data_IF_330074886457
#
_entry.id   IF_330074886457
#
_cell.length_a   1.000
_cell.length_b   1.000
_cell.length_c   1.000
_cell.angle_alpha   90.00
_cell.angle_beta   90.00
_cell.angle_gamma   90.00
#
_symmetry.space_group_name_H-M   'P 1'
#
loop_
_entity.id
_entity.type
_entity.pdbx_description
1 polymer ?
#
# COMPACT_ATOMS: atom_id res chain seq x y z
N UNK A 1 -22.57 8.21 -31.88
CA UNK A 1 -22.91 6.84 -32.65
C UNK A 1 -22.76 5.60 -31.39
N UNK A 2 -23.17 5.11 -30.82
CA UNK A 2 -23.11 4.37 -30.18
C UNK A 2 -22.91 2.76 -29.82
N UNK A 3 -21.59 2.41 -29.16
CA UNK A 3 -20.57 1.61 -29.62
C UNK A 3 -21.00 0.19 -29.63
N UNK A 4 -22.14 -0.36 -29.71
CA UNK A 4 -23.22 -1.13 -29.61
C UNK A 4 -23.90 -1.15 -30.93
N UNK A 5 -24.11 -0.06 -31.33
CA UNK A 5 -24.68 -0.27 -33.25
C UNK A 5 -23.45 -0.34 -33.65
N UNK A 6 -21.81 0.12 -33.46
CA UNK A 6 -20.67 -0.54 -34.67
C UNK A 6 -20.59 -2.10 -34.25
N UNK A 7 -20.72 -2.58 -32.83
CA UNK A 7 -20.51 -4.34 -32.68
C UNK A 7 -21.35 -4.74 -33.92
N UNK A 8 -23.17 -4.43 -33.64
CA UNK A 8 -23.68 -5.42 -34.51
C UNK A 8 -24.09 -5.02 -36.03
N UNK A 9 -23.17 -3.97 -36.51
CA UNK A 9 -22.59 -3.80 -37.53
C UNK A 9 -21.78 -4.85 -38.01
N UNK A 10 -20.77 -4.98 -37.36
CA UNK A 10 -19.45 -5.45 -37.89
C UNK A 10 -19.80 -7.20 -37.53
N UNK A 11 -20.47 -7.87 -36.74
CA UNK A 11 -21.03 -9.00 -36.68
C UNK A 11 -22.04 -9.37 -38.05
N UNK A 12 -23.16 -8.64 -38.28
CA UNK A 12 -23.71 -8.61 -39.52
C UNK A 12 -22.54 -9.09 -41.14
N UNK A 13 -21.54 -8.05 -41.07
CA UNK A 13 -20.75 -8.40 -41.90
C UNK A 13 -19.98 -9.14 -42.11
N UNK A 14 -19.38 -9.96 -40.68
CA UNK A 14 -18.77 -10.84 -40.69
C UNK A 14 -19.63 -12.39 -40.75
N UNK A 15 -20.94 -12.61 -40.50
CA UNK A 15 -21.56 -13.52 -40.16
C UNK A 15 -21.74 -14.73 -38.86
N UNK A 16 -21.14 -13.38 -38.57
CA UNK A 16 -20.64 -14.33 -36.95
C UNK A 16 -21.79 -13.91 -35.75
N UNK A 17 -22.52 -14.61 -35.01
CA UNK A 17 -23.82 -15.08 -34.31
C UNK A 17 -23.23 -13.38 -32.96
N UNK A 18 -24.54 -12.93 -32.53
CA UNK A 18 -24.04 -11.46 -31.81
C UNK A 18 -23.25 -12.09 -30.74
N UNK A 19 -23.54 -12.90 -29.62
CA UNK A 19 -22.71 -13.73 -28.71
C UNK A 19 -22.01 -14.55 -28.74
N UNK A 20 -20.83 -14.48 -29.87
CA UNK A 20 -19.15 -14.91 -29.81
C UNK A 20 -18.97 -13.30 -29.46
N UNK A 21 -17.57 -14.06 -28.49
CA UNK A 21 -17.06 -13.19 -28.30
C UNK A 21 -15.75 -12.36 -29.27
N UNK A 22 -15.95 -11.99 -30.22
CA UNK A 22 -14.47 -12.07 -31.07
C UNK A 22 -13.64 -10.75 -30.88
N UNK A 23 -14.43 -10.07 -30.46
CA UNK A 23 -12.90 -8.58 -29.76
C UNK A 23 -12.41 -9.71 -28.73
N UNK A 24 -12.51 -10.49 -28.30
CA UNK A 24 -11.64 -10.95 -27.16
C UNK A 24 -10.66 -11.85 -27.92
N UNK A 25 -10.77 -12.34 -29.08
CA UNK A 25 -9.77 -13.17 -30.03
C UNK A 25 -9.38 -12.23 -30.78
N UNK A 26 -9.60 -11.24 -31.17
CA UNK A 26 -8.88 -10.17 -32.08
C UNK A 26 -7.20 -9.88 -31.52
N UNK A 27 -7.16 -9.73 -30.30
CA UNK A 27 -5.69 -9.81 -29.85
C UNK A 27 -4.96 -10.95 -30.00
N UNK A 28 -5.62 -12.24 -29.83
CA UNK A 28 -4.92 -13.33 -30.28
C UNK A 28 -4.44 -12.85 -31.64
N UNK A 29 -5.31 -13.09 -32.46
CA UNK A 29 -4.89 -13.72 -34.10
C UNK A 29 -4.39 -12.09 -34.55
N UNK A 30 -4.36 -11.36 -33.72
CA UNK A 30 -3.31 -10.37 -34.50
C UNK A 30 -2.07 -10.15 -33.76
N UNK A 31 -1.71 -10.35 -32.55
CA UNK A 31 -0.73 -10.20 -32.14
C UNK A 31 0.07 -11.67 -31.54
N UNK A 32 -0.99 -12.52 -31.74
CA UNK A 32 -0.74 -14.03 -31.26
C UNK A 32 0.50 -14.41 -32.19
N UNK A 33 0.44 -13.63 -33.75
CA UNK A 33 1.91 -14.50 -34.24
C UNK A 33 3.11 -13.52 -34.31
N UNK A 34 3.15 -11.58 -33.85
CA UNK A 34 4.28 -11.24 -32.96
C UNK A 34 4.60 -11.96 -32.06
N UNK A 35 3.73 -12.21 -30.89
CA UNK A 35 4.19 -12.66 -29.57
C UNK A 35 4.73 -13.71 -29.84
N UNK A 36 4.53 -15.06 -30.20
CA UNK A 36 5.32 -16.72 -31.11
C UNK A 36 6.65 -15.72 -31.73
N UNK A 37 6.54 -15.29 -32.54
CA UNK A 37 7.54 -14.91 -33.43
C UNK A 37 8.84 -14.10 -32.27
N UNK A 38 8.41 -13.19 -31.55
CA UNK A 38 9.18 -12.93 -30.41
C UNK A 38 9.79 -13.56 -29.34
N UNK A 39 8.97 -14.62 -28.82
CA UNK A 39 9.36 -15.74 -28.10
C UNK A 39 10.22 -16.77 -28.88
N UNK A 40 9.60 -16.69 -30.22
CA UNK A 40 10.90 -17.97 -30.94
C UNK A 40 12.27 -17.37 -30.84
N UNK A 41 12.33 -16.05 -30.80
CA UNK A 41 13.63 -15.34 -30.93
C UNK A 41 14.55 -14.80 -29.89
N UNK A 42 13.73 -15.22 -28.48
CA UNK A 42 14.16 -14.74 -27.12
C UNK A 42 14.41 -15.95 -26.66
N UNK A 43 14.33 -17.20 -26.86
CA UNK A 43 14.81 -18.61 -26.65
C UNK A 43 13.96 -19.93 -27.06
N UNK A 44 13.00 -19.88 -27.33
CA UNK A 44 12.35 -20.77 -27.99
C UNK A 44 12.97 -21.88 -29.19
N UNK A 45 14.05 -21.05 -30.06
CA UNK A 45 14.70 -21.38 -30.91
C UNK A 45 15.38 -22.07 -30.46
N UNK A 46 16.14 -21.69 -29.20
CA UNK A 46 17.64 -22.64 -28.85
C UNK A 46 16.43 -24.40 -27.61
N UNK A 47 15.52 -23.82 -27.61
CA UNK A 47 14.91 -25.37 -27.20
C UNK A 47 14.77 -26.34 -28.31
N UNK A 48 14.15 -25.50 -29.49
CA UNK A 48 13.19 -26.74 -30.57
C UNK A 48 14.61 -26.97 -31.47
N UNK A 49 15.74 -26.33 -31.53
CA UNK A 49 17.02 -26.91 -32.52
C UNK A 49 18.28 -26.52 -31.72
N UNK A 50 18.48 -26.92 -30.58
CA UNK A 50 19.57 -26.71 -29.66
C UNK A 50 21.15 -26.49 -30.47
N UNK A 51 21.92 -26.04 -30.46
CA UNK A 51 23.40 -26.05 -31.35
C UNK A 51 23.98 -27.54 -31.30
N UNK A 52 25.16 -27.40 -31.84
CA UNK A 52 25.56 -28.56 -32.10
C UNK A 52 26.54 -28.53 -30.74
N UNK A 53 26.77 -27.80 -29.64
CA UNK A 53 27.65 -28.09 -28.65
C UNK A 53 26.64 -28.75 -27.54
N UNK A 54 25.61 -28.05 -27.36
CA UNK A 54 24.60 -28.66 -26.62
C UNK A 54 23.88 -30.13 -26.82
N UNK A 55 23.82 -30.26 -28.30
CA UNK A 55 23.44 -31.66 -28.61
C UNK A 55 24.45 -32.85 -27.90
N UNK A 56 25.90 -32.41 -28.07
CA UNK A 56 26.98 -33.22 -27.39
C UNK A 56 26.84 -33.51 -26.33
N UNK A 57 26.94 -32.18 -25.48
CA UNK A 57 26.49 -32.24 -24.00
C UNK A 57 25.63 -32.46 -23.48
N UNK A 58 24.79 -32.61 -23.43
CA UNK A 58 23.27 -33.88 -23.61
C UNK A 58 23.66 -35.32 -23.64
N UNK A 59 24.36 -35.34 -24.94
CA UNK A 59 24.37 -36.93 -25.42
C UNK A 59 25.80 -37.28 -23.77
N UNK A 60 26.83 -36.42 -23.59
CA UNK A 60 28.04 -37.04 -22.87
C UNK A 60 27.13 -36.75 -21.50
N UNK A 61 25.98 -36.05 -20.90
CA UNK A 61 25.27 -35.88 -19.85
C UNK A 61 24.68 -37.14 -19.70
N UNK A 62 23.69 -38.00 -21.00
CA UNK A 62 23.20 -38.67 -20.54
C UNK A 62 23.70 -40.26 -20.76
N UNK A 63 25.15 -40.23 -21.63
CA UNK A 63 26.19 -41.36 -20.68
C UNK A 63 26.79 -41.25 -19.83
N UNK A 64 26.98 -40.18 -18.90
CA UNK A 64 27.34 -40.25 -17.68
C UNK A 64 26.11 -40.56 -16.69
N UNK A 65 25.03 -40.39 -16.86
CA UNK A 65 23.72 -40.42 -15.87
C UNK A 65 23.56 -42.47 -16.15
N UNK A 66 24.20 -42.77 -17.57
CA UNK A 66 23.79 -43.65 -17.77
C UNK A 66 24.88 -44.77 -16.99
N UNK A 67 26.33 -44.80 -17.22
CA UNK A 67 27.22 -44.62 -16.57
C UNK A 67 27.06 -44.89 -14.83
N UNK A 68 26.70 -43.65 -14.44
CA UNK A 68 26.58 -43.35 -12.98
C UNK A 68 25.46 -44.88 -12.52
N UNK A 69 23.97 -44.91 -13.26
CA UNK A 69 23.14 -45.60 -12.78
C UNK A 69 23.31 -47.12 -13.16
N UNK A 70 24.34 -47.14 -14.02
CA UNK A 70 25.12 -48.42 -14.47
C UNK A 70 25.93 -49.32 -13.04
N UNK A 71 26.77 -48.58 -13.09
CA UNK A 71 27.60 -48.43 -11.65
C UNK A 71 27.13 -48.31 -10.18
N UNK A 72 25.92 -47.54 -10.14
CA UNK A 72 24.82 -47.52 -9.14
C UNK A 72 24.19 -49.30 -8.80
N UNK A 73 23.35 -49.47 -10.27
CA UNK A 73 22.92 -50.87 -10.25
C UNK A 73 23.83 -51.85 -9.58
N UNK A 74 25.27 -52.07 -10.29
CA UNK A 74 26.46 -52.91 -10.15
C UNK A 74 26.61 -53.20 -8.54
N UNK A 75 27.35 -52.24 -7.93
CA UNK A 75 27.52 -51.97 -6.66
C UNK A 75 25.97 -51.74 -5.82
N UNK A 76 24.93 -52.29 -6.35
CA UNK A 76 23.82 -52.68 -5.19
C UNK A 76 23.81 -54.10 -5.52
N UNK A 77 24.16 -54.21 -6.36
CA UNK A 77 23.34 -56.07 -6.66
C UNK A 77 24.90 -56.68 -6.35
N UNK A 78 26.13 -56.51 -6.20
CA UNK A 78 27.24 -57.01 -5.55
C UNK A 78 26.84 -57.04 -3.85
N UNK A 79 26.19 -55.39 -3.85
CA UNK A 79 26.12 -55.48 -1.82
C UNK A 79 24.76 -56.32 -1.39
N UNK A 80 24.19 -56.94 -2.76
CA UNK A 80 22.81 -57.92 -2.17
C UNK A 80 21.55 -57.18 -2.17
N UNK A 81 21.63 -55.47 -2.38
CA UNK A 81 20.71 -54.81 -2.08
C UNK A 81 19.84 -55.00 -2.88
N UNK A 82 18.31 -55.21 -3.10
CA UNK A 82 17.40 -55.66 -4.05
C UNK A 82 16.31 -53.83 -3.58
N UNK A 83 16.80 -52.45 -4.83
CA UNK A 83 15.94 -51.70 -4.55
C UNK A 83 14.46 -51.82 -5.20
N UNK A 84 13.44 -52.14 -3.99
CA UNK A 84 12.05 -51.93 -4.25
C UNK A 84 11.97 -50.42 -4.77
N UNK A 85 11.25 -50.02 -5.79
CA UNK A 85 10.28 -48.94 -6.27
C UNK A 85 9.59 -48.87 -5.18
N UNK A 86 9.55 -47.96 -4.31
CA UNK A 86 8.65 -47.66 -4.06
C UNK A 86 7.10 -47.05 -4.55
N UNK A 87 6.10 -47.78 -4.77
CA UNK A 87 4.99 -47.76 -6.01
C UNK A 87 4.24 -47.20 -4.63
N UNK A 88 3.72 -46.05 -4.84
CA UNK A 88 2.60 -45.51 -3.99
C UNK A 88 1.85 -46.10 -3.87
N UNK A 89 1.33 -46.56 -2.79
CA UNK A 89 0.45 -47.67 -2.22
C UNK A 89 -0.94 -46.75 -2.52
N UNK A 90 -2.67 -47.21 -3.23
CA UNK A 90 -3.98 -46.79 -3.77
C UNK A 90 -3.91 -46.33 -2.27
N UNK A 91 -3.63 -46.22 -0.67
CA UNK A 91 -4.02 -45.40 0.35
C UNK A 91 -3.44 -44.27 0.33
N UNK A 92 -1.77 -44.40 -0.02
CA UNK A 92 -1.07 -43.47 0.24
C UNK A 92 -1.76 -42.04 -1.05
N UNK A 93 -2.00 -42.31 -1.96
CA UNK A 93 -2.76 -41.52 -3.17
C UNK A 93 -3.53 -40.90 -2.45
N UNK A 94 -4.55 -41.63 -1.87
CA UNK A 94 -6.20 -41.51 -1.80
C UNK A 94 -5.68 -40.09 -0.23
N UNK A 95 -4.70 -40.87 0.60
CA UNK A 95 -4.07 -39.57 1.82
C UNK A 95 -4.18 -38.20 0.87
N UNK A 96 -2.80 -38.36 0.17
CA UNK A 96 -2.48 -37.33 -0.70
C UNK A 96 -3.19 -36.08 -1.07
N UNK A 97 -4.14 -37.27 -2.04
CA UNK A 97 -5.26 -36.67 -2.56
C UNK A 97 -6.49 -35.71 -1.42
N UNK A 98 -6.79 -36.25 -0.24
CA UNK A 98 -7.27 -35.76 1.21
C UNK A 98 -6.64 -34.47 1.23
N UNK A 99 -5.36 -34.70 1.59
CA UNK A 99 -4.61 -33.53 2.27
C UNK A 99 -4.56 -32.25 1.08
N UNK A 100 -4.17 -32.43 0.21
CA UNK A 100 -4.32 -31.50 -0.89
C UNK A 100 -6.10 -31.08 -1.08
N UNK A 101 -7.03 -31.95 -1.12
CA UNK A 101 -8.72 -31.22 -0.73
C UNK A 101 -8.53 -30.17 0.12
N UNK A 102 -8.30 -30.70 1.49
CA UNK A 102 -8.42 -29.69 2.48
C UNK A 102 -7.76 -28.71 2.42
N UNK A 103 -6.33 -28.27 1.96
CA UNK A 103 -5.53 -27.64 1.84
C UNK A 103 -5.97 -26.80 0.69
N UNK A 104 -6.76 -26.87 -0.68
CA UNK A 104 -7.47 -26.43 -1.02
C UNK A 104 -8.66 -25.84 -0.50
N UNK A 105 -9.80 -26.27 0.08
CA UNK A 105 -10.61 -25.86 0.92
C UNK A 105 -10.63 -24.81 1.11
N UNK A 106 -9.01 -24.55 2.56
CA UNK A 106 -8.89 -23.80 3.64
C UNK A 106 -8.33 -22.95 2.52
N UNK A 107 -7.33 -22.49 1.58
CA UNK A 107 -7.25 -22.00 0.85
C UNK A 107 -8.22 -21.04 -0.37
N UNK A 108 -9.14 -21.78 -0.46
CA UNK A 108 -10.74 -20.92 -1.25
C UNK A 108 -11.50 -20.39 -0.12
N UNK A 109 -11.75 -20.69 0.98
CA UNK A 109 -12.22 -20.18 2.26
C UNK A 109 -11.97 -18.93 2.32
N UNK A 110 -10.30 -19.00 2.98
CA UNK A 110 -10.17 -17.73 2.60
C UNK A 110 -9.37 -16.61 2.14
N UNK A 111 -9.73 -17.11 0.81
CA UNK A 111 -9.20 -16.34 -0.59
C UNK A 111 -10.69 -15.47 -0.76
N UNK A 112 -11.94 -15.67 -0.15
CA UNK A 112 -12.81 -14.81 -0.22
C UNK A 112 -13.64 -14.78 0.91
N UNK A 113 -12.96 -15.52 2.33
CA UNK A 113 -13.79 -14.65 3.28
C UNK A 113 -13.35 -14.92 4.59
N UNK A 114 -13.05 -14.07 5.81
CA UNK A 114 -13.82 -12.51 5.73
C UNK A 114 -13.01 -12.06 4.49
N UNK A 115 -14.60 -10.84 3.82
CA UNK A 115 -14.29 -9.58 3.12
C UNK A 115 -13.56 -9.32 3.95
N UNK A 116 -12.83 -8.43 3.64
CA UNK A 116 -11.66 -7.58 4.60
C UNK A 116 -12.63 -5.74 3.73
N UNK A 117 -13.37 -5.02 4.79
CA UNK A 117 -13.93 -4.37 4.65
C UNK A 117 -12.95 -3.13 5.26
N UNK A 118 -12.65 -2.57 4.71
CA UNK A 118 -11.52 -1.07 4.81
C UNK A 118 -12.77 0.09 5.41
N UNK A 119 -14.06 0.04 5.38
CA UNK A 119 -14.55 0.85 5.83
C UNK A 119 -15.94 0.59 5.74
N UNK A 120 -16.60 0.69 7.16
CA UNK A 120 -17.92 -0.30 7.24
C UNK A 120 -19.40 0.48 6.17
N UNK A 121 -19.82 -0.01 5.39
CA UNK A 121 -21.14 0.39 4.42
C UNK A 121 -21.63 2.03 5.09
N UNK A 122 -21.96 1.58 6.54
CA UNK A 122 -23.31 2.29 7.21
C UNK A 122 -22.47 3.27 7.91
N UNK A 123 -21.16 3.54 7.92
CA UNK A 123 -20.32 4.18 8.56
C UNK A 123 -20.00 5.28 7.82
N UNK A 124 -19.36 6.71 8.46
CA UNK A 124 -18.66 7.64 7.52
C UNK A 124 -17.33 7.86 8.37
N UNK A 125 -16.17 8.35 7.73
CA UNK A 125 -14.94 8.21 8.42
C UNK A 125 -15.10 9.68 8.62
N UNK A 126 -14.33 10.15 9.94
CA UNK A 126 -13.84 11.29 10.35
C UNK A 126 -12.57 10.95 10.42
N UNK A 127 -11.61 12.51 9.51
CA UNK A 127 -10.21 12.09 9.27
C UNK A 127 -9.44 13.74 9.99
N UNK A 128 -8.80 13.32 10.98
CA UNK A 128 -7.76 14.28 11.56
C UNK A 128 -6.71 14.09 10.51
N UNK A 129 -6.68 15.22 10.03
CA UNK A 129 -5.21 15.29 9.18
C UNK A 129 -4.60 16.52 8.67
N UNK A 130 -4.06 16.90 9.65
CA UNK A 130 -3.30 18.23 10.01
C UNK A 130 -2.13 18.17 10.17
N UNK A 131 -1.03 19.54 9.55
CA UNK A 131 0.11 19.83 9.78
C UNK A 131 0.31 21.04 9.89
N UNK A 132 0.44 21.45 11.33
CA UNK A 132 0.74 22.92 11.69
C UNK A 132 1.98 22.76 12.25
N UNK A 133 3.09 24.23 11.93
CA UNK A 133 4.41 24.65 12.65
C UNK A 133 3.52 25.07 14.26
N UNK A 134 3.24 24.38 15.23
CA UNK A 134 3.67 25.20 16.72
C UNK A 134 4.56 26.36 16.52
N UNK A 135 4.00 27.53 17.49
CA UNK A 135 4.87 28.72 17.98
C UNK A 135 6.08 28.35 18.32
N UNK A 136 6.96 29.17 18.13
CA UNK A 136 8.42 29.08 19.33
C UNK A 136 8.33 29.15 20.44
N UNK A 137 9.08 28.19 20.97
CA UNK A 137 9.00 27.69 22.42
C UNK A 137 9.67 29.02 22.89
N UNK A 138 10.26 29.95 22.71
CA UNK A 138 10.45 31.16 23.46
C UNK A 138 10.23 32.46 22.53
N UNK A 139 10.16 33.61 22.73
CA UNK A 139 9.62 34.69 21.76
C UNK A 139 11.40 35.12 21.75
N UNK A 140 10.85 36.14 19.90
CA UNK A 140 12.25 36.17 19.91
C UNK A 140 12.64 37.36 20.38
N UNK A 141 14.06 37.30 21.18
CA UNK A 141 14.47 38.69 22.29
C UNK A 141 15.34 39.57 20.74
N UNK A 142 15.00 40.44 20.82
CA UNK A 142 16.08 41.75 20.49
C UNK A 142 16.79 42.09 21.53
N UNK A 143 18.45 41.81 20.57
CA UNK A 143 19.70 42.02 21.32
C UNK A 143 20.01 43.15 21.29
N UNK A 144 20.26 44.33 22.59
CA UNK A 144 20.83 45.39 22.88
C UNK A 144 22.19 45.76 22.09
N UNK A 145 22.46 47.16 21.85
CA UNK A 145 24.01 47.42 21.02
C UNK A 145 24.92 47.19 22.06
N UNK A 146 25.01 47.31 23.15
CA UNK A 146 26.05 46.77 24.25
C UNK A 146 26.21 45.08 24.04
N UNK A 147 24.97 44.39 24.07
CA UNK A 147 24.64 42.78 24.13
C UNK A 147 25.40 42.55 22.78
N UNK A 148 25.61 43.11 21.47
CA UNK A 148 25.84 43.12 19.95
C UNK A 148 27.40 43.51 20.29
N UNK A 149 27.99 44.51 20.76
CA UNK A 149 29.31 44.70 20.77
C UNK A 149 30.13 43.94 21.66
N UNK A 150 29.68 43.49 22.53
CA UNK A 150 30.36 42.33 22.83
C UNK A 150 30.45 40.64 22.32
N UNK A 151 29.70 40.44 20.97
CA UNK A 151 29.90 39.35 20.07
C UNK A 151 30.58 39.97 19.08
N UNK A 152 31.74 38.84 18.89
CA UNK A 152 32.44 38.72 17.22
C UNK A 152 31.63 39.24 16.19
N UNK A 153 32.41 40.01 15.87
CA UNK A 153 31.77 40.53 14.18
C UNK A 153 31.04 40.25 13.35
N UNK A 154 30.90 38.61 13.27
CA UNK A 154 30.51 37.64 12.05
C UNK A 154 29.20 37.37 12.71
N UNK A 155 29.15 37.36 14.66
CA UNK A 155 28.01 37.02 15.44
C UNK A 155 27.11 37.87 15.58
N UNK A 156 27.24 38.87 15.18
CA UNK A 156 26.40 40.16 15.56
C UNK A 156 24.76 40.32 14.77
N UNK A 157 24.16 39.23 15.27
CA UNK A 157 22.59 39.06 14.84
C UNK A 157 21.58 39.85 16.03
N UNK A 158 20.98 40.64 15.13
CA UNK A 158 19.47 41.76 15.90
C UNK A 158 18.97 40.94 16.93
N UNK A 159 18.22 39.86 16.52
CA UNK A 159 17.45 38.73 17.06
C UNK A 159 18.19 37.57 17.59
N UNK A 160 17.56 36.97 18.74
CA UNK A 160 17.96 35.86 19.15
C UNK A 160 16.74 35.07 19.44
N UNK A 161 16.63 34.41 17.91
CA UNK A 161 14.82 33.98 18.00
C UNK A 161 15.39 32.06 18.05
N UNK A 162 14.88 31.40 19.49
CA UNK A 162 15.03 30.11 19.36
C UNK A 162 14.06 29.16 18.20
N UNK A 163 14.93 28.29 17.68
CA UNK A 163 14.16 27.59 16.33
C UNK A 163 13.66 26.46 16.87
N UNK A 164 13.30 26.12 18.05
CA UNK A 164 12.29 24.81 18.64
C UNK A 164 11.14 25.52 19.10
N UNK A 165 10.54 24.77 18.22
CA UNK A 165 8.85 24.88 18.00
C UNK A 165 8.09 23.97 19.34
N UNK A 166 6.99 24.89 19.82
CA UNK A 166 5.94 24.18 21.02
C UNK A 166 5.07 23.12 20.12
N UNK A 167 5.14 21.77 20.41
CA UNK A 167 4.21 21.04 20.55
C UNK A 167 3.20 21.49 19.81
N UNK A 168 2.33 21.21 19.16
CA UNK A 168 0.81 21.06 18.67
C UNK A 168 -0.03 19.97 19.60
N UNK A 169 -0.91 20.86 20.28
CA UNK A 169 -1.83 19.72 20.73
C UNK A 169 -3.28 20.07 20.11
N UNK A 170 -3.91 19.13 19.52
CA UNK A 170 -5.52 18.85 19.12
C UNK A 170 -6.15 18.04 20.18
N UNK A 171 -7.73 18.80 20.29
CA UNK A 171 -8.42 18.45 20.92
C UNK A 171 -10.07 18.29 19.57
N UNK A 172 -10.75 17.25 19.60
CA UNK A 172 -11.56 16.81 18.84
C UNK A 172 -12.45 16.12 19.55
N UNK A 173 -13.96 16.50 19.44
CA UNK A 173 -14.97 16.15 19.92
C UNK A 173 -16.09 16.23 18.55
N UNK A 174 -16.91 15.24 18.64
CA UNK A 174 -18.59 14.96 18.42
C UNK A 174 -19.32 14.86 18.86
N UNK A 175 -20.31 15.90 18.64
CA UNK A 175 -21.82 16.24 19.49
C UNK A 175 -21.47 16.79 20.79
N UNK A 176 -20.42 16.92 21.41
CA UNK A 176 -19.95 17.38 22.37
C UNK A 176 -19.33 16.79 23.32
N UNK A 177 -18.72 15.08 22.90
CA UNK A 177 -18.07 14.30 23.47
C UNK A 177 -16.75 14.30 22.37
N UNK A 178 -15.93 14.41 23.73
CA UNK A 178 -14.26 14.53 23.36
C UNK A 178 -14.31 12.66 22.62
N UNK A 179 -13.99 12.85 21.75
CA UNK A 179 -13.54 11.35 20.91
C UNK A 179 -11.61 11.63 20.48
N UNK A 180 -11.17 12.68 20.56
CA UNK A 180 -9.70 12.51 20.36
C UNK A 180 -8.85 13.46 21.11
N UNK A 181 -7.75 13.12 21.83
CA UNK A 181 -6.68 14.62 22.45
C UNK A 181 -5.18 13.71 22.34
N UNK A 182 -4.53 14.50 21.71
CA UNK A 182 -3.22 14.36 21.12
C UNK A 182 -2.25 14.89 21.26
N UNK A 183 -1.03 15.16 21.20
CA UNK A 183 0.20 16.01 21.28
C UNK A 183 1.40 15.41 20.36
N UNK A 184 1.32 16.35 19.19
CA UNK A 184 2.25 16.44 18.34
C UNK A 184 3.37 16.97 18.36
N UNK A 185 5.01 16.08 18.43
CA UNK A 185 6.10 16.97 19.43
C UNK A 185 6.52 17.54 17.39
N UNK A 186 7.32 18.70 17.69
CA UNK A 186 7.64 18.96 15.95
C UNK A 186 9.09 17.78 15.46
N UNK A 187 8.70 17.85 14.26
CA UNK A 187 10.16 16.88 13.68
C UNK A 187 11.47 18.00 13.34
N UNK A 188 12.14 17.02 13.35
CA UNK A 188 13.25 17.56 13.01
C UNK A 188 14.50 17.48 14.38
N UNK A 189 15.73 17.18 13.84
CA UNK A 189 16.92 17.08 14.96
C UNK A 189 17.05 18.48 15.68
N UNK A 190 16.35 19.55 15.54
CA UNK A 190 16.19 20.79 16.81
C UNK A 190 15.11 20.90 16.77
N UNK A 191 14.01 19.96 16.41
CA UNK A 191 12.45 20.33 16.73
C UNK A 191 12.18 21.28 15.68
N UNK A 192 12.69 22.12 15.01
CA UNK A 192 11.74 23.11 13.88
C UNK A 192 11.37 23.06 13.10
N UNK A 193 10.73 21.78 12.87
CA UNK A 193 9.72 21.34 11.63
C UNK A 193 8.31 21.77 11.95
N UNK A 194 7.26 20.70 11.48
CA UNK A 194 5.85 20.76 11.29
C UNK A 194 5.64 19.26 12.40
N UNK A 195 4.78 19.94 13.35
CA UNK A 195 3.76 18.78 13.89
C UNK A 195 2.53 18.18 13.09
N UNK A 196 2.53 17.07 12.98
CA UNK A 196 1.45 16.50 12.16
C UNK A 196 0.19 15.58 12.78
N UNK A 197 -0.68 15.33 12.38
CA UNK A 197 -1.79 14.18 12.68
C UNK A 197 -2.40 13.36 11.49
N UNK A 198 -2.61 12.40 12.19
CA UNK A 198 -2.67 11.47 11.25
C UNK A 198 -4.10 10.00 11.80
N UNK A 199 -5.31 10.89 12.09
CA UNK A 199 -6.28 9.73 12.88
C UNK A 199 -7.76 9.35 11.90
N UNK A 200 -8.00 8.18 12.26
CA UNK A 200 -9.35 8.12 11.69
C UNK A 200 -10.40 7.46 12.29
N UNK A 201 -11.40 8.45 12.57
CA UNK A 201 -12.37 7.69 13.52
C UNK A 201 -13.77 7.38 12.94
N UNK A 202 -14.33 6.17 12.71
CA UNK A 202 -15.21 5.66 12.09
C UNK A 202 -16.42 6.49 13.14
N UNK A 203 -17.58 7.23 12.12
CA UNK A 203 -18.89 7.70 12.41
C UNK A 203 -20.09 6.99 12.79
N UNK A 204 -21.15 7.06 13.15
CA UNK A 204 -22.18 6.86 12.25
C UNK A 204 -22.66 8.22 11.66
N UNK A 205 -23.50 7.92 10.66
CA UNK A 205 -23.81 8.40 9.35
C UNK A 205 -25.16 9.88 10.20
N UNK A 206 -25.53 10.65 9.72
CA UNK A 206 -26.33 11.80 9.83
C UNK A 206 -25.45 12.95 10.33
N UNK A 207 -26.52 13.88 10.94
CA UNK A 207 -25.95 15.26 11.26
C UNK A 207 -24.69 15.14 12.64
N UNK A 208 -24.38 15.36 12.46
CA UNK A 208 -22.90 16.04 13.65
C UNK A 208 -22.46 16.93 13.71
N UNK A 209 -22.27 17.59 14.95
CA UNK A 209 -21.55 18.85 15.35
C UNK A 209 -20.40 18.48 15.61
N UNK A 210 -19.30 18.61 14.79
CA UNK A 210 -17.92 18.89 15.02
C UNK A 210 -17.29 19.85 15.48
N UNK A 211 -16.63 20.02 16.56
CA UNK A 211 -15.47 20.94 17.50
C UNK A 211 -14.32 20.28 17.21
N UNK A 212 -13.52 21.11 16.88
CA UNK A 212 -12.08 21.24 17.17
C UNK A 212 -10.99 22.22 17.69
N UNK A 213 -10.83 21.94 18.49
CA UNK A 213 -9.77 23.10 19.16
C UNK A 213 -7.98 22.78 18.89
N UNK A 214 -7.55 23.40 18.72
CA UNK A 214 -6.05 23.56 18.83
C UNK A 214 -5.45 24.44 19.55
N UNK A 215 -4.17 24.01 20.48
CA UNK A 215 -2.79 24.78 20.96
C UNK A 215 -2.10 24.44 20.39
N UNK A 216 -1.03 25.84 19.08
CA UNK A 216 -0.03 25.87 19.24
C UNK A 216 1.16 27.17 19.84
N UNK A 217 1.03 27.30 20.96
CA UNK A 217 2.00 27.90 21.69
C UNK A 217 1.43 27.72 23.27
N UNK A 218 3.09 27.48 24.46
CA UNK A 218 3.01 27.71 25.92
C UNK A 218 1.85 28.44 26.58
N UNK A 219 1.58 29.56 26.11
CA UNK A 219 0.67 30.68 26.86
C UNK A 219 -0.64 30.03 26.81
N UNK A 220 -1.40 29.34 26.65
CA UNK A 220 -2.67 28.73 26.38
C UNK A 220 -2.97 27.23 26.48
N UNK A 221 -1.73 26.50 26.68
CA UNK A 221 -1.50 25.15 26.60
C UNK A 221 -2.31 24.39 27.73
N UNK A 222 -2.62 25.03 28.94
CA UNK A 222 -3.21 24.43 30.19
C UNK A 222 -4.42 25.54 30.43
N UNK A 223 -5.33 26.13 29.78
CA UNK A 223 -6.76 26.57 29.75
C UNK A 223 -7.66 26.31 28.56
N UNK A 224 -8.88 26.54 29.21
CA UNK A 224 -10.03 25.76 27.76
C UNK A 224 -9.77 27.14 26.91
N UNK A 225 -8.78 27.77 26.38
CA UNK A 225 -8.96 29.25 25.47
C UNK A 225 -7.72 28.59 24.30
N UNK A 226 -8.66 27.73 22.95
CA UNK A 226 -7.88 27.36 22.02
C UNK A 226 -7.37 28.22 21.36
N UNK A 227 -5.71 28.22 21.04
CA UNK A 227 -4.80 29.38 20.12
C UNK A 227 -6.06 29.25 18.63
N UNK A 228 -6.59 27.87 18.33
CA UNK A 228 -7.87 28.32 16.82
C UNK A 228 -9.05 27.29 16.92
N UNK A 229 -10.24 27.84 16.79
CA UNK A 229 -11.19 26.66 16.98
C UNK A 229 -12.40 26.50 15.96
N UNK A 230 -12.54 25.74 15.52
CA UNK A 230 -13.39 25.29 15.06
C UNK A 230 -15.20 24.96 15.13
N UNK A 231 -16.17 24.92 15.71
CA UNK A 231 -17.08 23.86 15.44
C UNK A 231 -18.12 24.24 14.08
N UNK A 232 -18.67 23.55 13.82
CA UNK A 232 -19.07 23.62 12.41
C UNK A 232 -20.48 22.29 12.30
N UNK A 233 -21.39 21.93 11.95
CA UNK A 233 -22.63 21.13 11.70
C UNK A 233 -22.36 20.79 10.37
N UNK A 234 -22.33 19.39 10.55
CA UNK A 234 -22.03 18.40 8.72
C UNK A 234 -23.04 17.42 8.45
N UNK A 235 -23.84 17.30 7.89
CA UNK A 235 -24.63 15.62 7.53
C UNK A 235 -23.36 14.58 6.48
N UNK A 236 -23.16 14.07 7.70
CA UNK A 236 -22.05 12.65 6.89
C UNK A 236 -22.99 11.34 6.64
N UNK A 237 -22.80 11.52 5.23
CA UNK A 237 -23.39 10.04 4.65
C UNK A 237 -22.67 9.00 4.20
N UNK A 238 -22.93 7.57 3.98
CA UNK A 238 -22.24 6.71 4.28
C UNK A 238 -21.49 6.39 3.31
N UNK A 239 -20.20 6.16 3.95
CA UNK A 239 -19.02 6.10 3.13
C UNK A 239 -17.98 7.14 2.94
N UNK A 240 -18.67 8.62 3.34
CA UNK A 240 -18.21 9.75 3.25
C UNK A 240 -17.15 9.79 4.24
N UNK A 241 -15.47 10.30 3.55
CA UNK A 241 -14.87 11.16 4.10
C UNK A 241 -14.54 11.93 3.62
N UNK A 242 -14.78 12.98 5.47
CA UNK A 242 -14.74 14.29 5.94
C UNK A 242 -13.14 14.13 6.52
N UNK A 243 -12.61 15.07 6.19
CA UNK A 243 -11.44 15.62 6.61
C UNK A 243 -11.17 17.24 7.33
N UNK A 244 -10.93 16.73 8.53
CA UNK A 244 -10.03 17.49 9.18
C UNK A 244 -9.11 18.01 9.00
N UNK A 245 -8.53 19.27 8.90
CA UNK A 245 -7.02 20.05 8.31
C UNK A 245 -6.80 21.35 8.82
N UNK A 246 -5.85 21.61 9.02
CA UNK A 246 -5.62 23.07 9.10
C UNK A 246 -4.64 23.52 7.82
N UNK A 247 -5.23 24.75 7.37
CA UNK A 247 -4.83 26.20 6.39
C UNK A 247 -3.68 26.62 7.18
N UNK A 248 -2.96 26.44 6.78
CA UNK A 248 -1.72 27.08 7.30
C UNK A 248 -1.43 28.42 6.78
N UNK A 249 -1.86 29.10 5.65
CA UNK A 249 -2.33 30.75 4.75
C UNK A 249 -3.09 31.19 5.26
N UNK A 250 -4.14 30.91 5.42
CA UNK A 250 -5.47 31.52 6.04
C UNK A 250 -5.89 31.59 7.53
N UNK A 251 -4.52 30.34 8.17
CA UNK A 251 -4.61 30.46 9.75
C UNK A 251 -5.95 29.81 10.58
N UNK A 252 -6.38 28.82 9.91
CA UNK A 252 -7.69 28.43 10.14
C UNK A 252 -7.42 27.14 9.62
N UNK A 253 -8.48 26.09 10.80
CA UNK A 253 -9.20 24.86 10.97
C UNK A 253 -10.11 24.46 9.64
N UNK A 254 -10.14 23.88 8.63
CA UNK A 254 -10.85 23.35 7.44
C UNK A 254 -11.42 22.30 7.81
N UNK A 255 -12.90 21.62 6.77
CA UNK A 255 -13.66 20.69 6.91
C UNK A 255 -13.46 20.39 5.58
N UNK A 256 -13.32 19.59 4.51
CA UNK A 256 -13.14 19.24 3.24
C UNK A 256 -13.57 17.50 3.19
#
# INVERSE_FOLDING_TARGET
MNLKGLILAANEFLGVSPDFPIFSFVPLVVFGPVFVLVLYNLGLKHIINPSAEVKEQNRLRKADEARETAERKQKMDDAGMKMKATKKTPLQLLGQGATFAVFALVISYFSTSPAYVAHPPEKALLKLSMTHAGKHVQECKKRSREELAKLAANMRAPMDCSRERWPVIVDLALDGERIFTGSATPTGLSKDGHSSFYEGFPVVTGVHTISVGVWDSKAKADSDDFDYVLKQEVNLKPQEILVISFDNAAGRITLE
#
